data_IF_978247297338
#
_entry.id   IF_978247297338
#
_cell.length_a   1.000
_cell.length_b   1.000
_cell.length_c   1.000
_cell.angle_alpha   90.00
_cell.angle_beta   90.00
_cell.angle_gamma   90.00
#
_symmetry.space_group_name_H-M   'P 1'
#
loop_
_entity.id
_entity.type
_entity.pdbx_description
1 polymer ?
#
# COMPACT_ATOMS: atom_id res chain seq x y z
N UNK A 1 -19.33 -4.32 5.56
CA UNK A 1 -18.11 -3.97 6.77
C UNK A 1 -17.10 -3.08 6.91
N UNK A 2 -17.17 -1.83 7.49
CA UNK A 2 -16.21 -0.46 7.44
C UNK A 2 -15.04 -1.32 7.98
N UNK A 3 -13.70 -1.48 8.35
CA UNK A 3 -12.99 -2.20 8.78
C UNK A 3 -11.82 -1.65 8.86
N UNK A 4 -12.09 -0.87 7.51
CA UNK A 4 -10.81 0.09 6.57
C UNK A 4 -10.47 1.75 7.20
N UNK A 5 -12.01 2.27 8.10
CA UNK A 5 -12.05 3.40 8.10
C UNK A 5 -11.69 3.88 9.79
N UNK A 6 -11.58 5.51 9.87
CA UNK A 6 -10.86 5.51 11.25
C UNK A 6 -12.69 5.25 12.46
N UNK A 7 -13.48 5.30 11.79
CA UNK A 7 -14.65 4.94 13.18
C UNK A 7 -14.53 3.69 13.61
N UNK A 8 -13.53 2.31 13.73
CA UNK A 8 -13.65 1.28 14.65
C UNK A 8 -13.63 1.25 15.63
N UNK A 9 -12.76 2.23 16.15
CA UNK A 9 -12.60 2.22 17.44
C UNK A 9 -13.67 3.70 18.56
N UNK A 10 -13.63 3.44 19.13
CA UNK A 10 -14.94 4.57 20.23
C UNK A 10 -14.13 5.53 21.14
N UNK A 11 -13.60 6.66 20.57
CA UNK A 11 -12.89 7.46 21.86
C UNK A 11 -13.49 7.53 22.84
N UNK A 12 -13.09 7.28 24.19
CA UNK A 12 -13.52 7.45 25.57
C UNK A 12 -13.24 8.98 26.18
N UNK A 13 -12.08 9.76 25.50
CA UNK A 13 -11.82 11.10 26.13
C UNK A 13 -10.90 11.60 24.80
N UNK A 14 -10.45 12.61 24.71
CA UNK A 14 -10.55 13.69 24.03
C UNK A 14 -8.81 13.14 23.62
N UNK A 15 -7.80 12.68 24.61
CA UNK A 15 -6.76 12.13 24.55
C UNK A 15 -6.55 10.92 23.58
N UNK A 16 -7.58 9.91 23.84
CA UNK A 16 -7.68 8.93 23.13
C UNK A 16 -8.02 9.34 21.76
N UNK A 17 -9.23 10.08 21.67
CA UNK A 17 -9.47 10.49 20.07
C UNK A 17 -8.24 11.03 19.51
N UNK A 18 -7.29 12.00 19.94
CA UNK A 18 -5.66 11.88 19.61
C UNK A 18 -5.26 10.97 19.00
N UNK A 19 -4.95 9.80 19.92
CA UNK A 19 -4.52 8.60 19.66
C UNK A 19 -4.98 8.16 18.51
N UNK A 20 -6.77 7.58 18.57
CA UNK A 20 -7.50 7.08 17.47
C UNK A 20 -7.19 7.87 15.88
N UNK A 21 -6.82 8.79 16.01
CA UNK A 21 -6.73 9.79 15.00
C UNK A 21 -5.32 9.60 14.07
N UNK A 22 -4.15 10.07 15.22
CA UNK A 22 -2.35 9.75 14.93
C UNK A 22 -2.20 8.48 14.32
N UNK A 23 -2.86 7.06 15.32
CA UNK A 23 -2.98 5.68 14.37
C UNK A 23 -3.12 5.86 13.27
N UNK A 24 -4.76 6.01 12.32
CA UNK A 24 -4.91 5.85 11.62
C UNK A 24 -4.65 6.47 10.45
N UNK A 25 -3.92 7.87 10.78
CA UNK A 25 -3.35 8.75 10.03
C UNK A 25 -2.04 8.21 9.45
N UNK A 26 -1.34 7.74 10.52
CA UNK A 26 -0.05 6.90 10.59
C UNK A 26 -0.24 5.39 9.08
N UNK A 27 -1.12 5.12 9.90
CA UNK A 27 -1.48 3.66 9.10
C UNK A 27 -1.81 4.01 7.75
N UNK A 28 -2.83 4.75 7.70
CA UNK A 28 -3.55 5.33 5.79
C UNK A 28 -2.09 5.32 5.69
N UNK A 29 -1.76 6.67 5.69
CA UNK A 29 -0.02 7.40 5.08
C UNK A 29 0.89 6.18 4.86
N UNK A 30 1.51 5.53 5.83
CA UNK A 30 2.30 4.37 5.35
C UNK A 30 2.29 2.96 4.79
N UNK A 31 1.30 2.88 5.34
CA UNK A 31 0.79 0.93 5.16
C UNK A 31 -0.32 0.66 3.98
N UNK A 32 -1.56 1.28 4.16
CA UNK A 32 -2.39 1.30 3.12
C UNK A 32 -2.14 1.38 1.52
N UNK A 33 -2.10 0.75 0.78
CA UNK A 33 -1.87 0.80 -0.59
C UNK A 33 -3.28 0.86 -0.98
N UNK A 34 -3.24 2.56 -1.92
CA UNK A 34 -4.78 2.16 -2.74
C UNK A 34 -4.82 2.70 -4.18
N UNK A 35 -5.84 1.68 -4.44
CA UNK A 35 -6.10 1.20 -5.96
C UNK A 35 -6.04 2.81 -6.82
N UNK A 36 -6.68 4.19 -6.52
CA UNK A 36 -6.39 4.90 -7.53
C UNK A 36 -5.04 5.77 -7.83
N UNK A 37 -4.03 4.87 -6.58
CA UNK A 37 -2.69 5.47 -7.56
C UNK A 37 -1.78 4.47 -7.39
N UNK A 38 -2.45 3.53 -8.05
CA UNK A 38 -1.92 2.18 -8.59
C UNK A 38 -1.10 1.17 -7.52
N UNK A 39 -2.08 1.27 -6.27
CA UNK A 39 -1.82 -0.07 -5.01
C UNK A 39 -0.11 1.20 -4.88
N UNK A 40 -0.05 2.08 -4.32
CA UNK A 40 1.24 3.14 -4.07
C UNK A 40 0.92 3.47 -2.29
N UNK A 41 1.48 3.40 -1.43
CA UNK A 41 0.78 4.01 -0.40
C UNK A 41 1.24 5.77 -0.32
N UNK A 42 -0.38 6.37 0.25
CA UNK A 42 -0.08 7.98 0.08
C UNK A 42 1.42 8.62 0.22
N UNK A 43 2.00 8.02 1.19
CA UNK A 43 3.60 8.56 1.50
C UNK A 43 4.00 8.51 0.60
N UNK A 44 4.14 7.46 -0.38
CA UNK A 44 5.18 7.11 -1.37
C UNK A 44 5.05 7.88 -2.39
N UNK A 45 3.46 8.47 -2.65
CA UNK A 45 3.12 9.45 -3.58
C UNK A 45 3.47 10.59 -3.57
N UNK A 46 3.13 10.98 -2.45
CA UNK A 46 3.71 12.17 -1.60
C UNK A 46 5.34 12.56 -2.40
N UNK A 47 5.47 11.83 -2.06
CA UNK A 47 7.51 11.62 -1.67
C UNK A 47 7.68 11.65 -3.27
N UNK A 48 6.93 11.45 -4.12
CA UNK A 48 6.95 10.90 -5.82
C UNK A 48 7.94 9.94 -5.82
N UNK A 49 7.26 8.88 -5.12
CA UNK A 49 8.36 7.61 -5.27
C UNK A 49 7.56 6.29 -6.33
N UNK A 50 6.71 6.98 -6.41
CA UNK A 50 5.44 5.91 -7.15
C UNK A 50 6.08 5.52 -8.60
N UNK A 51 7.08 5.87 -9.37
CA UNK A 51 7.27 5.52 -10.67
C UNK A 51 7.87 4.98 -10.15
N UNK A 52 9.52 4.79 -9.61
CA UNK A 52 10.50 4.11 -9.44
C UNK A 52 9.89 2.76 -8.26
N UNK A 53 9.01 2.76 -7.78
CA UNK A 53 8.15 1.78 -6.77
C UNK A 53 7.61 0.87 -7.97
N UNK A 54 7.01 1.27 -9.33
CA UNK A 54 6.07 0.55 -10.33
C UNK A 54 6.77 0.09 -11.06
N UNK A 55 8.14 0.77 -11.80
CA UNK A 55 8.95 0.44 -12.46
C UNK A 55 10.07 -1.02 -12.10
N UNK A 56 9.98 -0.93 -10.75
CA UNK A 56 10.17 -2.19 -10.05
C UNK A 56 9.49 -3.34 -9.82
N UNK A 57 8.47 -3.20 -9.69
CA UNK A 57 7.15 -4.01 -9.90
C UNK A 57 7.29 -4.76 -11.47
N UNK A 58 7.19 -4.00 -12.47
CA UNK A 58 7.16 -4.41 -13.94
C UNK A 58 8.16 -5.31 -13.93
N UNK A 59 9.48 -4.78 -13.65
CA UNK A 59 10.63 -5.67 -13.96
C UNK A 59 10.73 -6.90 -13.33
N UNK A 60 10.09 -7.16 -12.12
CA UNK A 60 9.80 -8.22 -11.31
C UNK A 60 8.64 -9.40 -12.14
N UNK A 61 7.89 -8.51 -12.64
CA UNK A 61 6.91 -9.71 -13.58
C UNK A 61 7.26 -9.77 -14.82
N UNK A 62 7.92 -8.75 -15.67
CA UNK A 62 8.59 -9.44 -17.01
C UNK A 62 9.96 -10.68 -16.59
N UNK A 63 10.88 -10.50 -15.63
CA UNK A 63 11.67 -11.42 -15.17
C UNK A 63 10.69 -13.03 -14.76
N UNK A 64 9.47 -12.91 -13.56
CA UNK A 64 8.87 -13.84 -14.07
C UNK A 64 8.07 -14.44 -14.97
N UNK A 65 7.94 -13.47 -16.00
CA UNK A 65 7.21 -14.45 -16.92
C UNK A 65 8.41 -14.91 -17.85
N UNK A 66 9.58 -14.35 -18.36
CA UNK A 66 11.29 -15.03 -19.09
C UNK A 66 11.02 -16.45 -18.05
N UNK A 67 11.00 -16.70 -16.92
CA UNK A 67 11.33 -17.90 -16.06
C UNK A 67 10.35 -18.90 -16.34
N UNK A 68 9.26 -18.33 -16.25
CA UNK A 68 8.12 -19.29 -16.69
C UNK A 68 8.06 -19.79 -18.29
N UNK A 69 8.24 -19.04 -19.52
CA UNK A 69 8.31 -19.65 -20.71
C UNK A 69 9.91 -20.53 -20.54
N UNK A 70 10.78 -19.99 -19.91
CA UNK A 70 12.01 -21.20 -20.00
C UNK A 70 11.87 -22.25 -19.65
N UNK A 71 11.01 -22.12 -18.75
CA UNK A 71 10.02 -23.57 -17.78
C UNK A 71 9.47 -24.27 -18.22
N UNK A 72 8.46 -24.01 -19.43
CA UNK A 72 7.98 -24.20 -20.61
C UNK A 72 8.40 -24.72 -21.96
N UNK A 73 9.40 -24.06 -22.27
CA UNK A 73 10.39 -25.24 -23.37
C UNK A 73 10.92 -25.66 -23.15
N UNK A 74 11.53 -26.03 -21.74
CA UNK A 74 11.89 -27.20 -20.75
C UNK A 74 11.47 -28.81 -20.23
N UNK A 75 10.41 -28.43 -20.63
CA UNK A 75 9.13 -29.85 -20.55
C UNK A 75 8.58 -30.16 -21.90
#
# INVERSE_FOLDING_TARGET
MKGTCIRVRTPLSLEDARDIVADFVNRYNTRRLHSAIGYITPKDKLQGRAETILAGRDAKLAAAGEARKARRKAS
#
